data_IF_610668729824
#
_entry.id   IF_610668729824
#
_cell.length_a   1.000
_cell.length_b   1.000
_cell.length_c   1.000
_cell.angle_alpha   90.00
_cell.angle_beta   90.00
_cell.angle_gamma   90.00
#
_symmetry.space_group_name_H-M   'P 1'
#
loop_
_entity.id
_entity.type
_entity.pdbx_description
1 polymer ?
#
# COMPACT_ATOMS: atom_id res chain seq x y z
N UNK A 1 -18.71 -3.29 -10.17
CA UNK A 1 -18.66 -3.43 -12.15
C UNK A 1 -17.60 -4.08 -12.16
N UNK A 2 -18.11 -5.22 -13.65
CA UNK A 2 -16.99 -6.42 -13.99
C UNK A 2 -16.02 -5.27 -14.77
N UNK A 3 -14.51 -5.70 -14.57
CA UNK A 3 -13.99 -4.89 -15.36
C UNK A 3 -13.92 -5.78 -16.68
N UNK A 4 -13.88 -4.84 -18.23
CA UNK A 4 -13.61 -5.79 -19.37
C UNK A 4 -13.16 -4.69 -20.44
N UNK A 5 -11.89 -5.80 -21.29
CA UNK A 5 -11.41 -5.01 -21.82
C UNK A 5 -11.94 -4.40 -23.28
N UNK A 6 -11.56 -3.49 -23.62
CA UNK A 6 -11.70 -3.35 -25.35
C UNK A 6 -11.59 -4.09 -26.52
N UNK A 7 -11.81 -4.38 -27.46
CA UNK A 7 -11.51 -5.44 -28.63
C UNK A 7 -10.07 -4.96 -29.19
N UNK A 8 -9.67 -3.95 -28.95
CA UNK A 8 -7.95 -3.20 -28.85
C UNK A 8 -7.25 -3.84 -28.17
N UNK A 9 -7.65 -3.77 -26.77
CA UNK A 9 -6.93 -4.10 -25.50
C UNK A 9 -6.65 -5.86 -25.66
N UNK A 10 -7.85 -6.67 -26.31
CA UNK A 10 -7.77 -7.96 -26.40
C UNK A 10 -6.72 -8.40 -27.34
N UNK A 11 -6.81 -7.46 -28.57
CA UNK A 11 -5.56 -7.62 -29.69
C UNK A 11 -4.50 -7.69 -29.37
N UNK A 12 -4.09 -6.29 -28.60
CA UNK A 12 -2.94 -6.18 -27.83
C UNK A 12 -2.67 -7.32 -26.87
N UNK A 13 -3.17 -7.69 -26.42
CA UNK A 13 -3.32 -9.42 -25.24
C UNK A 13 -2.40 -9.99 -25.82
N UNK A 14 -3.29 -10.48 -26.70
CA UNK A 14 -2.93 -11.44 -28.01
C UNK A 14 -1.33 -11.67 -28.88
N UNK A 15 -1.58 -10.19 -29.07
CA UNK A 15 0.32 -9.70 -29.41
C UNK A 15 1.33 -10.04 -28.18
N UNK A 16 1.10 -9.71 -27.06
CA UNK A 16 1.79 -9.80 -26.17
C UNK A 16 2.26 -11.44 -26.11
N UNK A 17 1.00 -12.20 -25.82
CA UNK A 17 0.86 -13.85 -25.74
C UNK A 17 1.70 -14.31 -27.18
N UNK A 18 1.34 -13.65 -28.04
CA UNK A 18 1.62 -14.19 -29.19
C UNK A 18 1.19 -15.01 -29.82
N UNK A 19 -0.37 -15.62 -29.52
CA UNK A 19 -1.63 -16.42 -29.78
C UNK A 19 -2.88 -15.90 -29.39
N UNK A 20 -3.92 -16.16 -30.09
CA UNK A 20 -4.80 -15.53 -29.92
C UNK A 20 -6.00 -16.72 -30.43
N UNK A 21 -5.69 -17.67 -29.94
CA UNK A 21 -6.42 -18.93 -29.60
C UNK A 21 -7.59 -19.19 -28.70
N UNK A 22 -8.22 -19.89 -28.45
CA UNK A 22 -8.82 -20.20 -27.16
C UNK A 22 -8.95 -20.08 -25.72
N UNK A 23 -7.16 -20.31 -25.75
CA UNK A 23 -6.65 -20.32 -24.28
C UNK A 23 -6.51 -19.19 -24.40
N UNK A 24 -6.18 -18.21 -24.98
CA UNK A 24 -5.29 -16.92 -24.95
C UNK A 24 -6.87 -16.33 -24.67
N UNK A 25 -7.91 -16.56 -25.19
CA UNK A 25 -9.30 -15.84 -25.15
C UNK A 25 -9.58 -16.08 -23.80
N UNK A 26 -9.92 -17.18 -22.81
CA UNK A 26 -10.04 -17.43 -21.70
C UNK A 26 -9.16 -17.26 -20.67
N UNK A 27 -7.80 -16.90 -20.66
CA UNK A 27 -7.08 -16.53 -19.83
C UNK A 27 -7.01 -14.51 -19.98
N UNK A 28 -7.32 -14.17 -21.14
CA UNK A 28 -7.97 -12.75 -20.69
C UNK A 28 -9.50 -12.65 -20.03
N UNK A 29 -10.53 -13.82 -20.34
CA UNK A 29 -11.31 -13.84 -19.38
C UNK A 29 -11.10 -13.60 -17.69
N UNK A 30 -9.74 -14.69 -17.44
CA UNK A 30 -10.16 -14.70 -16.56
C UNK A 30 -9.05 -13.48 -15.34
N UNK A 31 -8.24 -12.71 -16.75
CA UNK A 31 -7.48 -11.46 -15.87
C UNK A 31 -8.98 -10.67 -16.13
N UNK A 32 -9.80 -10.17 -17.12
CA UNK A 32 -10.65 -9.25 -16.62
C UNK A 32 -11.83 -9.74 -15.36
N UNK A 33 -11.37 -11.22 -14.99
CA UNK A 33 -11.98 -11.33 -13.55
C UNK A 33 -11.16 -10.64 -11.80
N UNK A 34 -9.73 -11.29 -12.29
CA UNK A 34 -9.09 -11.18 -11.06
C UNK A 34 -8.72 -9.26 -11.42
N UNK A 35 -8.80 -8.37 -12.30
CA UNK A 35 -9.01 -7.31 -12.17
C UNK A 35 -10.20 -6.33 -11.71
N UNK A 36 -11.30 -6.92 -11.83
CA UNK A 36 -12.27 -6.50 -11.12
C UNK A 36 -12.32 -6.55 -9.47
N UNK A 37 -12.05 -8.12 -8.87
CA UNK A 37 -11.52 -8.41 -7.69
C UNK A 37 -10.14 -7.66 -7.38
N UNK A 38 -9.36 -7.31 -7.89
CA UNK A 38 -8.45 -6.51 -7.27
C UNK A 38 -9.01 -4.80 -7.45
N UNK A 39 -9.84 -4.55 -8.40
CA UNK A 39 -10.55 -2.91 -8.15
C UNK A 39 -11.00 -3.02 -6.80
N UNK A 40 -12.14 -3.70 -6.76
CA UNK A 40 -13.00 -3.42 -5.80
C UNK A 40 -11.95 -3.99 -4.23
N UNK A 41 -10.97 -4.70 -4.15
CA UNK A 41 -9.95 -4.86 -2.84
C UNK A 41 -9.50 -3.34 -2.89
N UNK A 42 -9.19 -2.58 -4.16
CA UNK A 42 -7.91 -1.54 -3.93
C UNK A 42 -9.48 -0.90 -3.75
N UNK A 43 -10.49 0.09 -4.17
CA UNK A 43 -11.51 0.90 -3.61
C UNK A 43 -12.13 0.92 -2.17
N UNK A 44 -11.68 -0.63 -1.54
CA UNK A 44 -11.82 -0.69 0.15
C UNK A 44 -10.56 -0.41 0.78
N UNK A 45 -9.08 -0.12 0.29
CA UNK A 45 -8.03 0.17 0.58
C UNK A 45 -7.71 1.47 0.37
N UNK A 46 -8.29 1.64 -1.04
CA UNK A 46 -8.07 3.63 -1.15
C UNK A 46 -8.64 4.81 -0.53
N UNK A 47 -9.03 4.04 0.72
CA UNK A 47 -9.36 5.00 2.20
C UNK A 47 -8.14 4.87 2.66
N UNK A 48 -7.37 6.13 2.83
CA UNK A 48 -6.15 6.00 3.44
C UNK A 48 -5.56 4.78 4.34
N UNK A 49 -4.40 4.05 4.19
CA UNK A 49 -3.98 2.80 4.70
C UNK A 49 -4.36 3.19 6.24
N UNK A 50 -4.89 2.59 7.63
CA UNK A 50 -4.61 2.86 8.54
C UNK A 50 -3.36 2.67 8.91
N UNK A 51 -2.44 2.00 8.69
CA UNK A 51 -0.95 2.57 9.00
C UNK A 51 -0.49 3.81 8.57
N UNK A 52 -0.61 4.45 7.13
CA UNK A 52 -0.38 5.79 6.81
C UNK A 52 -1.08 6.69 7.61
N UNK A 53 -2.72 6.70 8.26
CA UNK A 53 -3.16 7.30 9.34
C UNK A 53 -2.74 7.38 10.32
N UNK A 54 -2.04 6.30 11.07
CA UNK A 54 -1.10 6.18 12.43
C UNK A 54 -0.12 6.64 12.25
N UNK A 55 0.67 6.79 11.14
CA UNK A 55 1.68 7.28 10.84
C UNK A 55 1.66 8.98 10.72
N UNK A 56 0.80 9.16 10.35
CA UNK A 56 0.53 10.48 10.40
C UNK A 56 0.67 11.26 12.03
N UNK A 57 -0.77 10.00 11.95
CA UNK A 57 -1.13 10.54 13.38
C UNK A 57 0.13 10.58 14.50
N UNK A 58 0.98 9.92 14.63
CA UNK A 58 2.57 9.69 15.56
C UNK A 58 3.15 11.08 14.66
N UNK A 59 3.18 11.76 13.59
CA UNK A 59 4.11 12.48 13.13
C UNK A 59 3.12 14.02 13.82
N UNK A 60 1.89 14.30 14.35
CA UNK A 60 1.15 15.09 14.84
C UNK A 60 1.54 15.26 16.24
N UNK A 61 1.59 13.93 16.79
CA UNK A 61 2.00 13.96 17.81
C UNK A 61 3.55 14.27 18.64
N UNK A 62 4.24 13.98 17.47
CA UNK A 62 5.70 14.76 17.88
C UNK A 62 5.70 15.97 17.27
N UNK A 63 5.07 16.52 16.84
CA UNK A 63 5.17 18.27 16.31
C UNK A 63 4.60 18.56 17.77
N UNK A 64 3.84 18.05 18.36
CA UNK A 64 2.63 18.62 19.20
C UNK A 64 3.87 18.64 20.48
N UNK A 65 4.17 17.82 20.66
CA UNK A 65 5.47 17.52 21.93
C UNK A 65 6.47 18.34 21.85
N UNK A 66 7.31 18.86 20.62
CA UNK A 66 8.07 19.93 20.12
C UNK A 66 7.52 21.03 20.03
N UNK A 67 6.34 21.51 20.55
CA UNK A 67 5.61 22.94 20.18
C UNK A 67 5.76 23.01 22.05
N UNK A 68 5.23 22.09 22.98
CA UNK A 68 4.77 22.09 24.37
C UNK A 68 6.07 21.90 25.16
N UNK A 69 7.06 21.47 25.00
CA UNK A 69 8.38 21.24 25.73
C UNK A 69 8.77 22.68 25.80
N UNK A 70 9.17 23.50 25.12
CA UNK A 70 10.00 23.97 25.09
C UNK A 70 9.54 25.76 25.74
N UNK A 71 7.74 25.47 25.90
CA UNK A 71 6.93 26.31 25.89
C UNK A 71 7.44 27.08 27.37
N UNK A 72 7.42 26.46 28.55
CA UNK A 72 7.60 27.48 29.54
C UNK A 72 9.01 28.18 29.61
N UNK A 73 9.78 27.45 28.93
CA UNK A 73 11.25 28.13 28.69
C UNK A 73 11.01 30.03 27.96
N UNK A 74 10.37 29.66 26.98
CA UNK A 74 10.29 30.15 26.07
C UNK A 74 8.98 31.46 26.73
N UNK A 75 8.23 31.40 27.65
CA UNK A 75 7.37 31.70 28.69
C UNK A 75 8.30 32.88 29.57
N UNK A 76 9.57 32.04 30.22
CA UNK A 76 10.14 32.64 30.58
C UNK A 76 11.26 33.75 30.13
N UNK A 77 11.78 33.20 28.99
CA UNK A 77 12.41 33.86 28.14
C UNK A 77 11.67 35.47 27.23
N UNK A 78 10.12 35.80 27.25
CA UNK A 78 9.79 36.40 26.68
C UNK A 78 9.93 38.13 27.33
N UNK A 79 10.11 38.02 28.71
CA UNK A 79 9.91 39.07 29.73
C UNK A 79 8.28 39.14 30.20
N UNK A 80 7.11 38.23 29.77
CA UNK A 80 5.96 38.34 30.27
C UNK A 80 5.95 38.22 31.82
N UNK A 81 6.88 38.06 32.50
CA UNK A 81 6.85 37.93 33.86
C UNK A 81 6.09 39.15 34.99
N UNK A 82 6.34 40.07 33.85
CA UNK A 82 5.56 41.65 34.31
C UNK A 82 4.41 41.49 34.19
N UNK A 83 3.89 40.19 33.51
CA UNK A 83 2.17 40.36 33.28
C UNK A 83 1.66 38.71 33.74
N UNK A 84 1.74 38.03 33.91
CA UNK A 84 1.92 36.94 34.47
C UNK A 84 2.63 36.79 35.60
N UNK A 85 1.72 36.73 36.79
CA UNK A 85 2.25 36.23 37.91
C UNK A 85 3.06 35.10 38.18
N UNK A 86 4.02 34.81 38.76
CA UNK A 86 4.77 33.79 38.66
C UNK A 86 4.09 31.85 39.00
N UNK A 87 3.06 32.16 39.50
CA UNK A 87 2.36 31.48 40.06
C UNK A 87 1.63 30.50 38.65
N UNK A 88 0.79 31.90 37.65
CA UNK A 88 0.30 31.37 36.30
C UNK A 88 1.28 30.64 35.21
N UNK A 89 2.53 31.33 35.71
CA UNK A 89 3.64 30.67 34.93
C UNK A 89 4.04 29.44 35.47
N UNK A 90 3.92 29.00 36.44
CA UNK A 90 4.28 27.79 37.23
C UNK A 90 2.82 26.97 36.83
N UNK A 91 2.04 27.53 36.81
CA UNK A 91 0.63 26.61 36.36
C UNK A 91 0.74 26.00 34.76
N UNK A 92 1.04 26.74 33.80
CA UNK A 92 1.34 26.20 32.50
C UNK A 92 2.39 25.65 32.01
N UNK A 93 4.05 25.50 33.21
CA UNK A 93 4.88 24.83 32.81
C UNK A 93 4.58 23.20 33.56
N UNK A 94 3.67 23.75 34.27
CA UNK A 94 2.60 21.99 34.88
C UNK A 94 2.30 21.51 34.13
N UNK A 95 0.75 22.34 33.17
CA UNK A 95 0.37 21.87 32.58
C UNK A 95 0.87 21.32 31.37
N UNK A 96 2.00 22.06 30.70
CA UNK A 96 2.72 21.54 29.51
C UNK A 96 3.27 19.94 29.83
N UNK A 97 4.19 19.81 31.16
CA UNK A 97 4.64 18.91 31.15
C UNK A 97 3.35 17.56 31.34
N UNK A 98 2.10 17.66 31.77
CA UNK A 98 1.34 16.54 32.40
C UNK A 98 1.06 16.31 30.87
N UNK A 99 0.87 17.63 29.95
CA UNK A 99 0.03 17.16 28.76
C UNK A 99 1.40 16.05 27.66
N UNK A 100 2.41 16.64 27.89
CA UNK A 100 3.58 15.80 27.33
C UNK A 100 4.02 14.43 27.44
N UNK A 101 3.33 14.11 29.04
CA UNK A 101 3.03 12.70 29.20
C UNK A 101 2.71 12.09 29.04
N UNK A 102 0.86 12.43 28.50
CA UNK A 102 -0.06 11.85 28.27
C UNK A 102 0.45 12.13 26.44
N UNK A 103 0.81 13.09 25.94
CA UNK A 103 1.29 12.65 24.35
C UNK A 103 1.92 11.64 24.02
N UNK A 104 2.92 11.30 25.11
CA UNK A 104 4.00 10.44 24.97
C UNK A 104 3.96 8.74 25.23
N UNK A 105 2.73 8.71 26.47
CA UNK A 105 1.69 7.51 26.07
C UNK A 105 0.77 7.21 25.22
N UNK A 106 -0.02 8.13 24.86
CA UNK A 106 -0.30 7.73 23.38
C UNK A 106 0.48 7.52 22.01
N UNK A 107 2.05 8.10 22.19
CA UNK A 107 2.41 7.84 21.14
C UNK A 107 3.32 6.19 21.07
N UNK A 108 3.26 5.51 22.60
CA UNK A 108 3.41 4.74 22.70
C UNK A 108 2.46 3.78 21.98
N UNK A 109 1.36 3.87 22.82
CA UNK A 109 -0.05 2.92 22.19
C UNK A 109 -0.27 2.87 20.54
N UNK A 110 0.08 4.31 20.27
CA UNK A 110 -0.05 4.34 18.37
C UNK A 110 1.29 3.40 17.67
N UNK A 111 2.72 3.28 18.18
CA UNK A 111 3.68 2.51 17.58
C UNK A 111 3.00 0.98 17.83
N UNK A 112 2.37 0.51 19.30
CA UNK A 112 1.94 -0.42 19.62
C UNK A 112 1.45 -1.34 18.39
N UNK A 113 -0.27 -0.16 18.13
CA UNK A 113 -1.50 -0.67 17.33
C UNK A 113 -0.89 -0.67 16.02
N UNK A 114 0.55 0.52 16.07
CA UNK A 114 0.88 0.45 13.95
C UNK A 114 1.47 -0.88 13.97
N UNK A 115 2.26 -1.53 15.09
CA UNK A 115 2.93 -2.37 15.02
C UNK A 115 1.97 -4.01 14.97
N UNK A 116 0.77 -4.27 15.10
CA UNK A 116 0.07 -4.52 15.69
C UNK A 116 -0.93 -5.06 14.18
N UNK A 117 -0.74 -3.41 13.35
CA UNK A 117 -1.54 -3.53 11.93
C UNK A 117 -0.72 -4.03 11.24
N UNK A 118 0.69 -3.82 11.14
CA UNK A 118 1.71 -4.03 10.16
C UNK A 118 2.01 -5.70 10.23
N UNK A 119 2.05 -6.05 11.22
CA UNK A 119 2.19 -8.16 11.65
C UNK A 119 0.50 -8.41 11.29
N UNK A 120 -0.30 -7.92 11.21
CA UNK A 120 -1.78 -8.52 10.37
C UNK A 120 -1.97 -8.06 9.04
N UNK A 121 -0.98 -7.30 8.56
CA UNK A 121 -0.87 -7.32 7.36
C UNK A 121 0.41 -7.55 6.47
N UNK A 122 1.31 -8.67 7.58
CA UNK A 122 2.61 -9.17 6.96
C UNK A 122 1.33 -10.77 6.60
N UNK A 123 0.68 -10.91 6.90
CA UNK A 123 0.33 -12.22 6.88
C UNK A 123 -1.05 -12.50 5.81
N UNK A 124 -1.54 -11.48 5.17
CA UNK A 124 -2.91 -11.00 4.37
C UNK A 124 -1.77 -10.24 2.54
N UNK A 125 -1.50 -11.63 1.75
CA UNK A 125 -0.71 -10.78 0.39
C UNK A 125 -1.33 -9.76 0.33
N UNK A 126 -0.75 -8.81 -0.26
CA UNK A 126 -1.41 -7.87 -0.66
C UNK A 126 -2.32 -7.75 -1.84
N UNK A 127 -2.82 -6.70 -1.82
CA UNK A 127 -4.09 -6.85 -3.24
C UNK A 127 -3.15 -6.91 -4.48
N UNK A 128 -2.45 -6.14 -4.44
CA UNK A 128 -0.71 -6.49 -5.93
C UNK A 128 -0.45 -7.85 -6.01
N UNK A 129 -0.10 -8.23 -4.69
CA UNK A 129 0.67 -9.99 -4.70
C UNK A 129 -0.60 -10.83 -4.97
N UNK A 130 -2.31 -10.66 -4.46
CA UNK A 130 -3.02 -11.75 -4.71
C UNK A 130 -3.39 -11.64 -6.35
N UNK A 131 -3.32 -10.18 -6.62
CA UNK A 131 -3.49 -10.40 -8.20
C UNK A 131 -2.68 -11.14 -8.51
N UNK A 132 -1.49 -10.96 -8.95
CA UNK A 132 -0.17 -11.50 -9.19
C UNK A 132 0.03 -12.92 -9.24
N UNK A 133 -0.50 -13.30 -8.15
CA UNK A 133 -0.91 -14.85 -7.97
C UNK A 133 -1.89 -15.27 -8.79
N UNK A 134 -2.88 -15.00 -8.59
CA UNK A 134 -3.98 -15.25 -9.47
C UNK A 134 -4.13 -15.44 -11.09
N UNK A 135 -3.25 -14.00 -11.58
CA UNK A 135 -2.38 -14.11 -13.00
C UNK A 135 -1.45 -14.99 -13.39
N UNK A 136 -0.78 -15.21 -12.31
CA UNK A 136 0.30 -16.62 -12.80
C UNK A 136 -0.59 -17.53 -12.66
N UNK A 137 -1.60 -17.85 -11.85
CA UNK A 137 -2.64 -19.41 -12.22
C UNK A 137 -2.68 -19.20 -13.23
N UNK A 138 -3.96 -18.52 -13.70
CA UNK A 138 -4.56 -17.99 -14.67
C UNK A 138 -3.82 -18.70 -15.97
N UNK A 139 -2.57 -18.04 -16.09
CA UNK A 139 -1.53 -18.08 -17.14
C UNK A 139 -1.04 -19.38 -17.02
N UNK A 140 -0.74 -20.37 -15.91
CA UNK A 140 -0.15 -21.61 -15.84
C UNK A 140 -0.96 -22.82 -16.69
N UNK A 141 -2.48 -22.45 -16.02
CA UNK A 141 -3.70 -23.04 -16.27
C UNK A 141 -4.22 -23.30 -17.79
N UNK A 142 -4.14 -21.66 -18.64
CA UNK A 142 -4.53 -21.30 -19.85
C UNK A 142 -3.31 -21.89 -21.14
N UNK A 143 -1.97 -21.32 -20.69
CA UNK A 143 -1.25 -21.56 -21.33
C UNK A 143 -0.26 -22.82 -21.05
N UNK A 144 -0.21 -23.56 -20.21
CA UNK A 144 0.61 -25.22 -19.70
C UNK A 144 1.65 -24.43 -20.12
N UNK A 145 2.62 -23.43 -19.31
CA UNK A 145 4.01 -23.44 -19.66
C UNK A 145 3.66 -22.18 -17.89
N UNK A 146 4.79 -22.79 -17.74
CA UNK A 146 5.47 -22.01 -16.09
C UNK A 146 5.62 -20.84 -16.18
N UNK A 147 4.81 -19.45 -15.41
CA UNK A 147 5.44 -18.54 -15.73
C UNK A 147 6.86 -18.19 -14.75
N UNK A 148 7.26 -17.26 -15.16
CA UNK A 148 8.56 -16.89 -15.01
C UNK A 148 9.05 -15.33 -14.78
N UNK A 149 9.68 -15.01 -13.77
CA UNK A 149 10.06 -13.42 -13.91
C UNK A 149 11.16 -12.72 -14.55
N UNK A 150 11.78 -13.73 -15.47
CA UNK A 150 12.53 -13.36 -16.61
C UNK A 150 12.45 -12.25 -17.26
N UNK A 151 13.39 -10.93 -17.33
CA UNK A 151 12.62 -9.75 -17.80
C UNK A 151 12.40 -10.07 -19.33
N UNK A 152 13.06 -11.34 -19.84
CA UNK A 152 12.65 -11.08 -21.61
C UNK A 152 11.32 -12.47 -22.07
N UNK A 153 10.82 -13.12 -20.74
CA UNK A 153 10.17 -14.26 -20.67
C UNK A 153 8.43 -13.70 -21.02
N UNK A 154 8.26 -14.82 -21.74
CA UNK A 154 6.69 -14.58 -22.29
C UNK A 154 5.96 -14.38 -21.53
N UNK A 155 5.64 -14.75 -19.77
CA UNK A 155 5.21 -13.98 -19.05
C UNK A 155 5.42 -12.78 -18.53
N UNK A 156 6.06 -12.00 -18.41
CA UNK A 156 6.57 -10.72 -17.88
C UNK A 156 6.01 -9.70 -19.27
N UNK A 157 6.01 -10.25 -20.56
CA UNK A 157 5.60 -9.71 -21.69
C UNK A 157 4.14 -9.24 -21.65
N UNK A 158 3.57 -10.38 -20.76
CA UNK A 158 1.90 -10.67 -20.94
C UNK A 158 1.68 -9.37 -19.99
N UNK A 159 2.50 -9.60 -18.39
CA UNK A 159 2.37 -9.09 -17.53
C UNK A 159 2.32 -7.56 -17.51
N UNK A 160 3.84 -7.01 -18.89
CA UNK A 160 3.54 -5.80 -18.30
C UNK A 160 2.81 -5.37 -19.63
N UNK A 161 1.98 -5.83 -20.60
CA UNK A 161 1.12 -5.22 -21.32
C UNK A 161 -0.37 -5.54 -20.69
N UNK A 162 -0.46 -6.06 -20.00
CA UNK A 162 -1.64 -6.34 -18.94
C UNK A 162 -1.23 -4.96 -17.86
N UNK A 163 -0.20 -4.65 -17.65
CA UNK A 163 -0.25 -3.38 -16.34
C UNK A 163 -0.18 -2.49 -16.98
N UNK A 164 0.21 -2.35 -18.09
CA UNK A 164 0.64 -0.71 -18.69
C UNK A 164 -0.73 -0.68 -19.65
N UNK A 165 -1.62 -1.78 -19.51
CA UNK A 165 -3.27 -1.13 -19.76
C UNK A 165 -4.20 -0.84 -18.68
N UNK A 166 -3.76 -1.16 -17.61
CA UNK A 166 -4.44 -1.12 -16.45
C UNK A 166 -4.01 -0.27 -15.39
N UNK A 167 -2.85 0.12 -16.25
CA UNK A 167 -2.04 1.51 -15.20
C UNK A 167 -3.01 2.75 -15.93
N UNK A 168 -2.96 2.71 -17.25
CA UNK A 168 -4.18 3.93 -17.69
C UNK A 168 -5.54 4.39 -17.18
N UNK A 169 -5.93 3.04 -16.20
CA UNK A 169 -7.71 3.04 -16.01
C UNK A 169 -7.41 3.35 -14.50
N UNK A 170 -6.44 2.69 -13.64
CA UNK A 170 -5.96 2.96 -11.88
C UNK A 170 -4.72 3.40 -11.75
N UNK A 171 -4.50 4.59 -10.98
CA UNK A 171 -3.97 5.01 -10.74
C UNK A 171 -3.04 4.14 -9.74
N UNK A 172 -4.02 3.32 -8.78
CA UNK A 172 -3.34 2.55 -7.58
C UNK A 172 -2.42 1.01 -7.88
N UNK A 173 -2.43 1.14 -9.27
CA UNK A 173 -1.12 0.07 -9.64
C UNK A 173 0.24 0.61 -10.08
N UNK A 174 0.30 1.49 -9.57
CA UNK A 174 1.54 2.41 -9.78
C UNK A 174 2.70 1.73 -8.76
N UNK A 175 2.03 1.16 -7.74
CA UNK A 175 2.52 0.50 -6.48
C UNK A 175 3.26 -0.93 -6.68
N UNK A 176 2.20 -1.61 -8.13
CA UNK A 176 2.65 -2.86 -8.01
C UNK A 176 3.62 -2.86 -8.92
N UNK A 177 3.98 -2.17 -10.02
CA UNK A 177 5.16 -1.95 -10.80
C UNK A 177 6.39 -1.53 -9.82
N UNK A 178 5.88 -0.58 -8.77
CA UNK A 178 7.67 -0.08 -8.27
C UNK A 178 8.23 -0.71 -6.98
N UNK A 179 6.99 -2.10 -6.08
CA UNK A 179 7.40 -2.36 -5.56
C UNK A 179 8.25 -3.72 -5.40
N UNK A 180 7.98 -4.49 -6.81
CA UNK A 180 8.33 -6.07 -7.14
C UNK A 180 9.85 -6.46 -7.70
N UNK A 181 11.04 -6.38 -7.05
CA UNK A 181 11.83 -7.23 -7.59
C UNK A 181 11.90 -8.66 -8.01
N UNK A 182 12.66 -8.94 -8.93
CA UNK A 182 12.86 -10.33 -9.91
C UNK A 182 12.61 -11.62 -9.13
N UNK A 183 13.47 -11.37 -7.56
CA UNK A 183 12.74 -12.26 -6.73
C UNK A 183 11.67 -12.47 -5.64
N UNK A 184 11.37 -11.36 -5.46
CA UNK A 184 10.13 -10.96 -5.13
C UNK A 184 8.58 -11.82 -5.82
N UNK A 185 8.73 -11.30 -7.26
CA UNK A 185 8.05 -12.00 -8.20
C UNK A 185 8.12 -13.74 -7.87
N UNK A 186 9.59 -14.24 -8.42
CA UNK A 186 9.80 -15.72 -8.71
C UNK A 186 9.15 -16.65 -6.97
N UNK A 187 9.39 -15.91 -6.11
CA UNK A 187 8.68 -16.23 -4.63
C UNK A 187 7.13 -16.32 -4.97
N UNK A 188 6.68 -15.38 -5.22
CA UNK A 188 4.92 -15.34 -5.41
C UNK A 188 4.70 -16.15 -6.30
N UNK A 189 5.32 -16.07 -7.49
CA UNK A 189 4.86 -17.22 -9.05
C UNK A 189 5.03 -18.45 -8.24
N UNK A 190 5.95 -19.29 -7.53
CA UNK A 190 6.27 -20.48 -7.06
C UNK A 190 5.21 -20.72 -5.79
N UNK A 191 4.74 -19.59 -5.11
CA UNK A 191 3.53 -19.75 -4.21
C UNK A 191 2.42 -20.47 -5.09
N UNK A 192 2.37 -19.68 -6.01
CA UNK A 192 0.82 -20.06 -6.85
C UNK A 192 1.22 -21.12 -7.53
N UNK A 193 2.50 -22.31 -7.79
CA UNK A 193 2.12 -23.69 -7.60
C UNK A 193 2.20 -24.52 -7.14
N UNK A 194 1.70 -24.23 -5.76
CA UNK A 194 1.76 -24.91 -4.32
C UNK A 194 0.18 -25.54 -3.69
N UNK A 195 -0.79 -24.72 -4.73
CA UNK A 195 -1.91 -24.64 -4.03
C UNK A 195 -3.01 -25.36 -5.72
#
# INVERSE_FOLDING_TARGET
>A
MAFTFTPEQRDAIFQALGRSDSAAWHLTEDVEVALGAYGSSADGASGTSLGDELKSLLASVATLRAALYPLPDQLHQSGLVGILDGERLAAVGRDAERIGEALDRFSLELTDLRALVTASFQGSRSPAERFLHALGQAYRNRMNIRPTAAAEGQFMRFYKAVTDMVRRRHSDLDELCDTLDEGRLNQILDSAHSS
#
